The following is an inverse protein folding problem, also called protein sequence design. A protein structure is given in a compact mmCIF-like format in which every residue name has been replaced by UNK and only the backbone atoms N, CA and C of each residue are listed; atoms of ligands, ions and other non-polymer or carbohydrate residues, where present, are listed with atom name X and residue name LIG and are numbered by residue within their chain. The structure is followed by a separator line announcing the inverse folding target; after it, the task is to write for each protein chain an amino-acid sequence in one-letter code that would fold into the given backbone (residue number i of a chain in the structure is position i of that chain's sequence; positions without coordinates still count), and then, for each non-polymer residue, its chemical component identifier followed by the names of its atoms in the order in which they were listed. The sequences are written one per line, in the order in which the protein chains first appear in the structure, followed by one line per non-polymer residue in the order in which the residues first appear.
data_IF_806231456948
#
_entry.id   IF_806231456948
#
_cell.length_a   1.000
_cell.length_b   1.000
_cell.length_c   1.000
_cell.angle_alpha   90.00
_cell.angle_beta   90.00
_cell.angle_gamma   90.00
#
_symmetry.space_group_name_H-M   'P 1'
#
loop_
_entity.id
_entity.type
_entity.pdbx_description
1 polymer ?
#
# COMPACT_ATOMS: atom_id res chain seq x y z
N UNK A 1 6.74 -26.06 -14.37
CA UNK A 1 6.06 -24.90 -14.20
C UNK A 1 7.16 -23.95 -15.76
N UNK A 2 6.50 -23.46 -16.91
CA UNK A 2 7.55 -22.16 -17.52
C UNK A 2 8.15 -21.47 -16.60
N UNK A 3 9.43 -21.54 -16.93
CA UNK A 3 10.49 -19.99 -16.36
C UNK A 3 9.77 -18.79 -16.40
N UNK A 4 9.53 -18.29 -15.48
CA UNK A 4 9.16 -16.74 -15.64
C UNK A 4 10.39 -15.96 -16.14
N UNK A 5 10.38 -15.10 -17.46
CA UNK A 5 11.32 -14.19 -17.58
C UNK A 5 10.95 -12.79 -16.54
N UNK A 6 11.56 -12.10 -15.55
CA UNK A 6 11.10 -11.03 -15.17
C UNK A 6 12.36 -10.30 -14.86
N UNK A 7 12.57 -9.39 -15.51
CA UNK A 7 13.33 -7.98 -14.88
C UNK A 7 13.14 -6.80 -14.02
N UNK A 8 11.57 -6.67 -13.76
CA UNK A 8 11.43 -5.18 -13.11
C UNK A 8 9.89 -6.13 -12.43
N UNK A 9 10.34 -5.73 -11.14
CA UNK A 9 9.39 -6.21 -10.19
C UNK A 9 8.72 -4.57 -9.61
N UNK A 10 7.00 -4.65 -9.16
CA UNK A 10 6.70 -3.45 -8.56
C UNK A 10 5.71 -4.05 -7.96
N UNK A 11 5.80 -3.41 -6.35
CA UNK A 11 5.24 -3.87 -5.31
C UNK A 11 4.12 -2.76 -4.91
N UNK A 12 2.86 -2.89 -4.69
CA UNK A 12 2.06 -2.55 -3.98
C UNK A 12 2.56 -2.48 -2.30
N UNK A 13 2.78 -1.40 -1.63
CA UNK A 13 3.31 -0.73 -0.20
C UNK A 13 2.29 -1.07 1.26
N UNK A 14 1.02 -0.28 0.63
CA UNK A 14 0.20 -0.57 2.12
C UNK A 14 -0.38 -1.64 2.27
N UNK A 15 -0.36 -2.27 3.76
CA UNK A 15 -0.50 -4.02 3.28
C UNK A 15 0.61 -5.16 2.90
N UNK A 16 0.83 -4.54 1.80
CA UNK A 16 2.03 -5.88 0.82
C UNK A 16 3.30 -5.11 1.55
N UNK A 17 4.24 -4.33 2.02
CA UNK A 17 5.51 -3.80 2.35
C UNK A 17 5.15 -3.38 3.76
N UNK A 18 4.25 -2.57 4.16
CA UNK A 18 4.27 -1.86 5.69
C UNK A 18 3.05 -2.63 6.14
N UNK A 19 3.17 -2.88 7.53
CA UNK A 19 1.71 -3.23 8.24
C UNK A 19 0.87 -2.09 8.69
N UNK A 20 0.07 -1.59 7.83
CA UNK A 20 -0.54 -0.32 8.15
C UNK A 20 -1.09 -0.65 9.03
N UNK A 21 -1.89 -1.55 9.79
CA UNK A 21 -3.55 -2.00 10.67
C UNK A 21 -3.05 -1.11 12.05
N UNK A 22 -1.93 -2.28 11.95
CA UNK A 22 -0.93 -2.21 13.43
C UNK A 22 -0.41 -1.14 14.14
N UNK A 23 0.56 -0.31 12.60
CA UNK A 23 0.79 1.45 12.94
C UNK A 23 -0.19 2.09 13.10
N UNK A 24 -1.21 2.44 12.28
CA UNK A 24 -1.77 3.09 12.86
C UNK A 24 -2.55 2.95 13.86
N UNK A 25 -2.71 1.95 14.44
CA UNK A 25 -3.39 1.84 15.68
C UNK A 25 -2.52 1.99 16.88
N UNK A 26 -1.32 1.55 16.86
CA UNK A 26 -0.12 2.53 17.89
C UNK A 26 -0.50 3.59 17.51
N UNK A 27 -0.27 4.65 16.77
CA UNK A 27 -0.59 5.97 16.51
C UNK A 27 -1.95 6.94 17.37
N UNK A 28 -3.04 6.14 16.81
CA UNK A 28 -4.31 6.33 17.35
C UNK A 28 -4.23 5.87 18.49
N UNK A 29 -3.85 5.00 19.36
CA UNK A 29 -4.08 4.82 21.18
C UNK A 29 -2.68 6.03 21.09
N UNK A 30 -1.42 6.34 20.96
CA UNK A 30 -0.79 7.43 21.32
C UNK A 30 -1.32 8.61 21.39
N UNK A 31 -2.45 9.05 20.29
CA UNK A 31 -3.47 10.27 19.73
C UNK A 31 -4.21 10.70 20.91
N UNK A 32 -5.02 9.41 21.25
CA UNK A 32 -6.05 9.65 22.27
C UNK A 32 -5.56 9.86 23.28
N UNK A 33 -4.47 8.99 24.02
CA UNK A 33 -3.99 9.09 25.32
C UNK A 33 -3.38 10.31 25.34
N UNK A 34 -2.56 11.09 24.50
CA UNK A 34 -2.07 12.61 24.81
C UNK A 34 -2.94 13.23 25.28
N UNK A 35 -4.27 13.28 24.35
CA UNK A 35 -5.19 14.20 24.10
C UNK A 35 -6.44 14.14 25.23
N UNK A 36 -6.43 12.71 25.89
CA UNK A 36 -7.41 12.21 26.95
C UNK A 36 -8.68 11.71 26.16
N UNK A 37 -8.41 11.48 24.96
CA UNK A 37 -9.75 11.09 24.78
C UNK A 37 -10.36 10.14 24.60
N UNK A 38 -11.33 9.76 24.59
CA UNK A 38 -12.33 8.12 24.88
C UNK A 38 -12.98 7.49 23.32
N UNK A 39 -12.22 6.92 22.87
CA UNK A 39 -13.08 5.93 21.82
C UNK A 39 -12.39 4.97 21.47
N UNK A 40 -13.13 3.98 20.77
CA UNK A 40 -11.96 2.64 20.63
C UNK A 40 -11.15 2.85 19.64
N UNK A 41 -9.91 2.65 19.84
CA UNK A 41 -8.85 2.95 18.86
C UNK A 41 -9.16 1.73 17.47
N UNK A 42 -9.36 0.86 18.07
CA UNK A 42 -9.52 -0.12 16.87
C UNK A 42 -10.87 0.73 15.55
N UNK A 43 -11.86 0.34 16.17
CA UNK A 43 -12.50 0.57 15.30
C UNK A 43 -12.60 2.94 14.40
N UNK A 44 -11.41 3.23 15.57
CA UNK A 44 -11.43 4.44 14.71
C UNK A 44 -10.25 4.35 13.47
N UNK A 45 -9.47 3.00 13.95
CA UNK A 45 -8.45 2.78 12.41
C UNK A 45 -9.23 2.46 11.53
N UNK A 46 -9.82 1.38 11.81
CA UNK A 46 -10.41 0.57 10.57
C UNK A 46 -11.97 1.60 9.74
N UNK A 47 -12.27 2.57 10.74
CA UNK A 47 -13.04 3.68 9.90
C UNK A 47 -12.61 4.92 9.24
N UNK A 48 -11.19 4.81 9.86
CA UNK A 48 -10.13 6.06 8.70
C UNK A 48 -9.44 4.90 7.70
N UNK A 49 -9.42 3.91 7.56
CA UNK A 49 -9.35 2.97 6.29
C UNK A 49 -10.33 3.26 5.58
N UNK A 50 -11.06 2.43 6.19
CA UNK A 50 -12.82 2.28 5.48
C UNK A 50 -13.08 3.92 4.65
N UNK A 51 -12.92 4.82 5.42
CA UNK A 51 -13.57 6.27 4.82
C UNK A 51 -12.17 6.66 3.47
N UNK A 52 -11.22 5.98 4.01
CA UNK A 52 -9.91 6.51 2.90
C UNK A 52 -10.47 5.48 1.44
N UNK A 53 -10.96 4.28 1.38
CA UNK A 53 -11.54 3.58 0.57
C UNK A 53 -12.47 4.11 -0.33
N UNK A 54 -13.37 4.55 0.35
CA UNK A 54 -14.61 4.82 0.13
C UNK A 54 -14.59 6.27 -0.99
N UNK A 55 -13.47 6.93 -0.65
CA UNK A 55 -13.65 8.69 -0.99
C UNK A 55 -12.21 8.28 -2.74
N UNK A 56 -11.40 7.66 -2.39
CA UNK A 56 -10.88 6.77 -3.28
C UNK A 56 -11.39 5.87 -4.61
N UNK A 57 -12.31 5.37 -4.35
CA UNK A 57 -13.50 4.35 -5.10
C UNK A 57 -14.22 6.14 -5.89
N UNK A 58 -14.31 6.63 -5.23
CA UNK A 58 -15.17 8.15 -5.90
C UNK A 58 -14.14 8.60 -6.95
N UNK A 59 -13.32 9.03 -6.93
CA UNK A 59 -12.03 9.39 -7.38
C UNK A 59 -11.77 8.66 -8.76
N UNK A 60 -11.64 7.15 -8.48
CA UNK A 60 -11.54 6.07 -9.52
C UNK A 60 -13.03 5.94 -10.49
N UNK A 61 -13.95 6.28 -9.85
CA UNK A 61 -14.94 6.25 -10.72
C UNK A 61 -15.65 7.75 -11.26
N UNK A 62 -14.53 8.74 -11.49
CA UNK A 62 -15.00 9.72 -12.22
C UNK A 62 -16.09 10.77 -11.32
N UNK A 63 -16.39 10.14 -9.74
CA UNK A 63 -17.55 10.95 -9.08
C UNK A 63 -16.64 12.11 -8.76
N UNK A 64 -15.29 12.70 -8.63
CA UNK A 64 -14.51 13.55 -7.90
C UNK A 64 -13.27 13.69 -8.43
N UNK A 65 -12.27 15.12 -8.29
CA UNK A 65 -11.18 15.09 -9.21
C UNK A 65 -10.58 14.61 -8.22
N UNK A 66 -9.53 14.27 -8.78
CA UNK A 66 -8.05 13.11 -8.14
C UNK A 66 -7.83 14.39 -6.87
N UNK A 67 -7.55 13.43 -5.78
CA UNK A 67 -6.90 13.94 -4.20
C UNK A 67 -6.10 13.37 -4.20
N UNK A 68 -4.73 13.73 -3.67
CA UNK A 68 -3.19 12.63 -2.77
C UNK A 68 -3.98 12.07 -1.81
N UNK A 69 -3.63 11.27 -1.52
CA UNK A 69 -3.84 9.89 -0.14
C UNK A 69 -3.67 10.88 1.37
N UNK A 70 -2.82 11.68 1.48
CA UNK A 70 -2.71 12.68 2.59
C UNK A 70 -4.30 13.79 2.63
N UNK A 71 -4.42 14.25 1.53
CA UNK A 71 -5.32 15.24 1.50
C UNK A 71 -7.27 14.20 1.99
N UNK A 72 -7.09 12.81 1.08
CA UNK A 72 -7.66 12.02 1.41
C UNK A 72 -8.00 11.67 2.93
N UNK A 73 -7.34 11.08 3.35
CA UNK A 73 -6.96 11.13 4.68
C UNK A 73 -7.06 11.94 5.36
N UNK A 74 -6.40 12.96 5.74
CA UNK A 74 -7.55 14.32 6.44
C UNK A 74 -8.34 14.81 6.70
N UNK A 75 -9.44 14.20 5.26
CA UNK A 75 -10.49 14.67 5.31
C UNK A 75 -11.09 13.35 5.90
N UNK A 76 -10.77 12.14 5.90
CA UNK A 76 -11.92 11.17 6.71
C UNK A 76 -11.31 11.15 8.50
N UNK A 77 -9.70 12.27 8.41
CA UNK A 77 -9.81 12.28 9.94
C UNK A 77 -11.07 13.20 11.13
N UNK A 78 -11.18 14.71 9.91
CA UNK A 78 -11.53 15.10 10.40
C UNK A 78 -13.26 15.00 10.36
N UNK A 79 -13.87 14.28 8.96
CA UNK A 79 -15.11 13.69 9.44
C UNK A 79 -15.05 12.29 11.01
N UNK A 80 -14.11 12.16 10.99
CA UNK A 80 -14.11 10.98 11.83
C UNK A 80 -14.23 11.58 13.63
N UNK A 81 -13.16 12.99 13.96
CA UNK A 81 -13.46 13.54 14.93
C UNK A 81 -14.20 14.67 15.45
N UNK A 82 -15.24 15.14 13.96
CA UNK A 82 -16.34 15.86 13.87
C UNK A 82 -17.30 14.94 14.52
N UNK A 83 -17.79 13.42 14.42
CA UNK A 83 -18.51 12.27 14.60
C UNK A 83 -18.44 12.32 16.06
N UNK A 84 -17.47 12.45 16.79
CA UNK A 84 -16.64 12.51 17.74
C UNK A 84 -16.92 12.90 18.64
N UNK A 85 -17.51 14.38 18.37
CA UNK A 85 -17.52 15.82 18.67
C UNK A 85 -15.81 16.46 19.59
N UNK A 86 -14.98 16.07 18.59
CA UNK A 86 -13.69 16.54 19.49
C UNK A 86 -12.94 17.18 18.43
N UNK A 87 -13.43 18.62 19.06
CA UNK A 87 -13.00 19.96 18.27
C UNK A 87 -11.60 20.76 19.09
N UNK A 88 -11.26 20.23 20.15
CA UNK A 88 -10.34 20.93 20.80
C UNK A 88 -8.46 20.74 20.13
N UNK A 89 -8.69 20.17 19.08
CA UNK A 89 -7.15 19.80 18.86
C UNK A 89 -6.45 20.77 17.16
N UNK A 90 -5.47 21.39 17.78
CA UNK A 90 -4.87 22.38 16.77
C UNK A 90 -4.39 21.24 15.64
N UNK A 91 -4.36 22.77 14.29
CA UNK A 91 -4.59 21.93 13.34
C UNK A 91 -3.17 21.49 12.75
N UNK A 92 -2.25 21.81 13.59
CA UNK A 92 -0.18 21.32 13.57
C UNK A 92 -0.48 20.31 14.34
N UNK A 93 -1.37 19.72 15.32
CA UNK A 93 -1.62 18.48 15.71
C UNK A 93 -2.16 17.46 14.51
N UNK A 94 -3.16 17.71 14.30
CA UNK A 94 -4.07 16.98 13.16
C UNK A 94 -3.15 16.79 11.94
N UNK A 95 -2.18 17.77 11.63
CA UNK A 95 -1.26 17.23 10.04
C UNK A 95 -0.26 16.41 11.15
N UNK A 96 0.20 16.74 12.05
CA UNK A 96 1.35 15.60 12.52
C UNK A 96 0.31 14.41 12.42
N UNK A 97 -0.32 13.70 13.37
CA UNK A 97 -1.37 12.49 13.61
C UNK A 97 -1.97 12.09 11.87
N UNK A 98 -2.20 13.06 10.88
CA UNK A 98 -2.47 12.35 9.50
C UNK A 98 -0.90 11.78 8.84
N UNK A 99 0.14 12.36 9.14
CA UNK A 99 1.68 12.08 8.97
C UNK A 99 1.67 10.48 9.84
N UNK A 100 0.95 10.07 10.38
CA UNK A 100 0.96 8.60 10.97
C UNK A 100 1.52 7.16 10.01
N UNK A 101 0.35 8.12 8.38
CA UNK A 101 0.78 6.56 7.55
C UNK A 101 2.09 7.23 6.91
N UNK A 102 2.88 8.18 7.03
CA UNK A 102 4.26 7.92 6.99
C UNK A 102 5.26 7.83 7.24
N UNK A 103 4.91 7.28 9.01
CA UNK A 103 5.55 6.48 9.57
C UNK A 103 5.43 4.78 10.00
N UNK A 104 4.59 4.08 8.94
CA UNK A 104 4.17 2.58 9.09
C UNK A 104 5.69 1.76 9.19
N UNK A 105 5.34 0.89 10.02
CA UNK A 105 6.40 -0.20 10.26
C UNK A 105 6.56 -1.68 9.29
N UNK A 106 7.84 -1.35 8.30
CA UNK A 106 7.45 -2.86 7.61
C UNK A 106 6.80 -3.73 8.17
N UNK A 107 6.41 -4.94 7.31
CA UNK A 107 7.01 -5.94 7.89
C UNK A 107 8.26 -7.04 7.90
N UNK A 108 8.40 -7.85 8.86
CA UNK A 108 9.50 -8.19 9.20
C UNK A 108 10.07 -8.73 8.05
N UNK A 109 9.92 -9.25 6.94
CA UNK A 109 10.36 -10.05 5.93
C UNK A 109 10.40 -8.96 4.67
N UNK A 110 10.15 -7.94 4.82
CA UNK A 110 10.16 -6.54 4.19
C UNK A 110 11.70 -6.14 3.60
N UNK A 111 12.60 -5.96 4.58
CA UNK A 111 13.90 -5.27 4.29
C UNK A 111 14.53 -6.67 3.42
N UNK A 112 14.64 -7.78 3.96
CA UNK A 112 15.41 -8.80 3.68
C UNK A 112 15.22 -9.02 2.53
N UNK A 113 14.06 -9.47 2.30
CA UNK A 113 13.11 -9.90 1.04
C UNK A 113 13.67 -8.81 -0.18
N UNK A 114 13.49 -7.57 0.03
CA UNK A 114 13.62 -6.54 -1.08
C UNK A 114 15.00 -6.43 -1.37
N UNK A 115 16.02 -6.15 0.02
CA UNK A 115 17.54 -5.90 -0.66
C UNK A 115 17.73 -7.35 -1.49
N UNK A 116 17.59 -8.48 -1.44
CA UNK A 116 17.53 -9.76 -1.74
C UNK A 116 17.41 -9.67 -3.51
N UNK A 117 15.93 -9.24 -3.79
CA UNK A 117 15.36 -8.78 -4.72
C UNK A 117 15.90 -7.79 -6.09
N UNK A 118 16.51 -6.89 -5.10
CA UNK A 118 17.44 -5.75 -5.59
C UNK A 118 18.79 -6.03 -6.33
N UNK A 119 19.46 -7.16 -5.87
CA UNK A 119 20.57 -7.84 -6.23
C UNK A 119 20.24 -8.62 -7.74
N UNK A 120 19.31 -8.57 -8.26
CA UNK A 120 19.32 -9.45 -9.45
C UNK A 120 17.60 -8.51 -10.31
N UNK A 121 16.74 -7.61 -9.91
CA UNK A 121 15.83 -7.45 -10.58
C UNK A 121 15.77 -5.73 -10.15
N UNK A 122 15.02 -4.82 -11.03
CA UNK A 122 14.45 -3.60 -10.93
C UNK A 122 13.44 -3.50 -10.01
N UNK A 123 13.62 -3.12 -8.48
CA UNK A 123 12.74 -3.44 -7.72
C UNK A 123 12.12 -1.82 -7.80
N UNK A 124 10.64 -1.64 -7.54
CA UNK A 124 10.33 -0.40 -7.34
C UNK A 124 8.74 -0.25 -6.72
N UNK A 125 8.51 0.75 -5.96
CA UNK A 125 7.27 0.90 -5.20
C UNK A 125 6.03 1.36 -6.06
N UNK A 126 4.84 0.66 -6.07
CA UNK A 126 4.08 1.16 -7.36
C UNK A 126 2.46 1.35 -6.11
N UNK A 127 2.53 2.63 -5.61
CA UNK A 127 1.52 2.55 -4.97
C UNK A 127 0.26 3.64 -4.83
N UNK A 128 -0.28 3.71 -4.36
CA UNK A 128 -1.73 4.97 -4.11
C UNK A 128 -1.28 5.94 -3.40
N UNK A 129 0.05 5.75 -2.45
CA UNK A 129 0.62 6.50 -1.56
C UNK A 129 0.83 7.57 -2.70
N UNK A 130 0.94 8.65 -2.01
CA UNK A 130 1.75 10.19 -2.78
C UNK A 130 2.79 10.31 -2.35
N UNK A 131 3.57 10.51 -3.28
CA UNK A 131 5.36 10.36 -3.80
C UNK A 131 5.67 10.97 -1.91
N UNK A 132 5.83 12.06 -1.69
CA UNK A 132 6.43 12.51 -0.32
C UNK A 132 6.20 11.40 0.34
N UNK A 133 4.98 10.76 0.75
CA UNK A 133 4.81 9.48 1.89
C UNK A 133 5.47 8.63 1.70
N UNK A 134 5.38 7.75 0.02
CA UNK A 134 6.44 6.56 -0.23
C UNK A 134 7.94 6.68 0.53
N UNK A 135 8.63 7.97 -0.11
CA UNK A 135 9.86 8.48 0.29
C UNK A 135 9.89 8.76 1.71
N UNK A 136 9.41 9.41 2.29
CA UNK A 136 9.25 9.12 3.52
C UNK A 136 9.01 7.37 4.73
N UNK A 137 8.56 7.12 4.08
CA UNK A 137 8.43 5.62 4.44
C UNK A 137 9.64 4.37 3.83
N UNK A 138 9.96 5.08 3.05
CA UNK A 138 11.16 4.31 2.23
C UNK A 138 12.16 4.71 3.24
N UNK A 139 12.69 6.39 3.40
CA UNK A 139 13.88 6.23 4.26
C UNK A 139 13.62 6.12 5.79
N UNK A 140 12.71 5.77 6.24
CA UNK A 140 12.35 5.81 7.87
C UNK A 140 12.68 4.64 8.33
N UNK A 141 12.25 3.48 7.06
CA UNK A 141 12.29 2.13 6.97
C UNK A 141 13.40 1.22 6.61
N UNK A 142 14.97 2.19 5.54
CA UNK A 142 15.54 1.78 4.81
C UNK A 142 15.43 0.88 4.24
N UNK A 143 14.72 1.08 3.22
CA UNK A 143 14.40 0.17 2.30
C UNK A 143 14.73 1.06 1.12
N UNK A 144 15.64 0.07 0.32
CA UNK A 144 16.10 1.14 -1.33
C UNK A 144 15.30 0.82 -1.90
N UNK A 145 14.43 1.29 -2.67
CA UNK A 145 14.04 1.29 -3.91
C UNK A 145 14.86 1.67 -5.42
N UNK A 146 14.99 1.15 -6.62
CA UNK A 146 15.36 1.61 -7.62
C UNK A 146 14.67 2.69 -8.15
N UNK A 147 13.21 2.63 -8.03
CA UNK A 147 12.10 3.68 -8.47
C UNK A 147 10.83 3.89 -7.48
N UNK A 148 10.56 4.95 -7.20
CA UNK A 148 9.31 4.90 -6.51
C UNK A 148 8.08 5.55 -6.96
N UNK A 149 6.83 4.71 -7.94
CA UNK A 149 5.89 5.45 -8.45
C UNK A 149 4.85 5.46 -7.62
N UNK A 150 4.29 6.75 -7.35
CA UNK A 150 3.26 7.13 -7.02
C UNK A 150 1.92 7.27 -8.35
N UNK A 151 0.31 6.92 -7.39
CA UNK A 151 -0.31 6.67 -8.17
C UNK A 151 -0.71 8.59 -8.50
N UNK A 152 -0.03 9.80 -7.97
CA UNK A 152 0.22 10.76 -8.13
C UNK A 152 0.74 11.41 -9.79
N UNK A 153 1.19 10.29 -10.30
CA UNK A 153 2.02 10.47 -11.44
C UNK A 153 0.82 9.95 -12.75
N UNK A 154 -0.43 9.33 -12.46
CA UNK A 154 -1.15 9.18 -13.44
C UNK A 154 -2.52 9.89 -13.25
N UNK A 155 -2.37 10.57 -11.96
CA UNK A 155 -3.55 11.19 -11.30
C UNK A 155 -4.78 10.57 -11.91
N UNK A 156 -4.97 9.24 -10.74
CA UNK A 156 -6.20 8.27 -10.65
C UNK A 156 -5.58 7.33 -9.59
N UNK A 157 -6.11 5.88 -9.48
CA UNK A 157 -5.35 4.91 -8.27
C UNK A 157 -5.56 3.73 -8.84
N UNK A 158 -4.93 2.67 -8.68
CA UNK A 158 -5.08 1.12 -8.76
C UNK A 158 -6.61 1.12 -8.17
N UNK A 159 -7.23 0.13 -8.95
CA UNK A 159 -6.71 -0.64 -10.14
C UNK A 159 -6.68 -0.15 -11.59
N UNK A 160 -6.93 1.13 -11.94
CA UNK A 160 -6.86 1.57 -13.00
C UNK A 160 -5.83 1.11 -14.26
N UNK A 161 -6.01 0.35 -15.38
CA UNK A 161 -5.11 0.33 -16.43
C UNK A 161 -3.65 1.23 -16.45
N UNK A 162 -3.83 2.37 -16.33
CA UNK A 162 -3.47 3.96 -16.66
C UNK A 162 -2.27 3.50 -15.66
N UNK A 163 -2.12 2.99 -14.67
CA UNK A 163 -1.19 2.87 -13.20
C UNK A 163 -0.14 1.66 -14.02
N UNK A 164 -0.50 0.77 -14.01
CA UNK A 164 0.00 -0.52 -14.66
C UNK A 164 1.13 -0.12 -15.76
N UNK A 165 0.46 0.36 -16.69
CA UNK A 165 0.70 0.79 -18.07
C UNK A 165 1.64 1.80 -18.06
N UNK A 166 0.93 2.74 -17.17
CA UNK A 166 2.15 4.01 -17.24
C UNK A 166 3.57 3.75 -16.17
N UNK A 167 3.74 2.78 -15.20
CA UNK A 167 4.63 2.06 -14.62
C UNK A 167 5.31 1.56 -15.67
N UNK A 168 5.24 0.48 -15.98
CA UNK A 168 5.79 -0.18 -17.59
C UNK A 168 6.56 1.31 -18.08
N UNK A 169 5.85 1.68 -18.65
CA UNK A 169 6.33 2.36 -19.89
C UNK A 169 7.35 3.97 -19.06
N UNK A 170 7.54 4.21 -17.55
CA UNK A 170 8.35 5.07 -16.94
C UNK A 170 9.66 4.36 -17.31
N UNK A 171 9.76 2.35 -17.14
CA UNK A 171 11.03 2.02 -16.84
C UNK A 171 11.34 1.47 -18.06
N UNK A 172 10.79 2.17 -19.03
CA UNK A 172 10.97 1.05 -19.95
C UNK A 172 11.08 -0.19 -20.09
N UNK A 173 9.94 -0.99 -19.23
CA UNK A 173 10.14 -2.37 -19.16
C UNK A 173 8.88 -3.25 -20.41
N UNK A 174 8.95 -4.43 -20.44
CA UNK A 174 7.99 -5.07 -20.91
C UNK A 174 6.78 -5.48 -19.98
N UNK A 175 5.50 -5.45 -20.19
CA UNK A 175 4.72 -5.89 -19.09
C UNK A 175 4.59 -7.32 -18.57
N UNK A 176 5.01 -8.10 -19.36
CA UNK A 176 5.17 -9.82 -19.55
C UNK A 176 6.55 -10.42 -19.07
N UNK A 177 7.60 -9.34 -18.63
CA UNK A 177 8.58 -9.45 -18.02
C UNK A 177 9.13 -8.81 -16.85
N UNK A 178 7.51 -8.20 -16.33
CA UNK A 178 7.53 -7.22 -15.36
C UNK A 178 6.32 -8.02 -14.43
N UNK A 179 6.36 -7.72 -12.89
CA UNK A 179 6.02 -8.97 -11.86
C UNK A 179 5.15 -7.90 -11.31
N UNK A 180 4.18 -7.87 -10.71
CA UNK A 180 3.36 -7.09 -9.76
C UNK A 180 3.17 -7.61 -8.42
N UNK A 181 3.54 -7.21 -7.39
CA UNK A 181 3.60 -8.44 -5.87
C UNK A 181 2.78 -6.89 -5.01
N UNK A 182 1.46 -7.84 -4.62
CA UNK A 182 1.03 -7.22 -3.64
C UNK A 182 0.31 -8.14 -2.51
N UNK A 183 -0.37 -7.92 -1.66
CA UNK A 183 -1.71 -8.85 -0.51
C UNK A 183 -3.06 -8.09 -0.98
N UNK A 184 -3.16 -8.06 -2.17
CA UNK A 184 -4.29 -7.35 -2.32
C UNK A 184 -4.78 -7.96 -3.71
N UNK A 185 -5.82 -8.78 -3.63
CA UNK A 185 -6.38 -9.89 -4.91
C UNK A 185 -6.97 -8.43 -6.29
N UNK A 186 -7.26 -7.60 -5.71
CA UNK A 186 -8.06 -6.57 -6.83
C UNK A 186 -6.75 -5.74 -7.49
N UNK A 187 -5.72 -6.05 -6.59
CA UNK A 187 -4.63 -5.15 -7.38
C UNK A 187 -3.93 -5.94 -8.19
N UNK A 188 -3.86 -7.21 -8.18
CA UNK A 188 -2.97 -8.08 -8.92
C UNK A 188 -3.86 -8.53 -10.06
N UNK A 189 -5.48 -8.44 -9.81
CA UNK A 189 -6.10 -8.27 -10.51
C UNK A 189 -6.16 -7.35 -12.12
N UNK A 190 -6.22 -6.32 -11.33
CA UNK A 190 -5.48 -4.85 -12.26
C UNK A 190 -3.98 -5.28 -13.15
N UNK A 191 -3.34 -5.79 -12.54
CA UNK A 191 -1.98 -5.97 -13.06
C UNK A 191 -1.98 -7.35 -14.23
N UNK A 192 -2.76 -8.27 -13.88
CA UNK A 192 -3.11 -9.03 -15.09
C UNK A 192 -3.91 -8.64 -16.39
N UNK A 193 -5.09 -7.78 -16.05
CA UNK A 193 -5.39 -6.69 -17.18
C UNK A 193 -4.77 -5.87 -17.98
N UNK A 194 -3.39 -5.55 -17.29
CA UNK A 194 -2.37 -4.83 -17.93
C UNK A 194 -0.89 -5.63 -18.46
N UNK A 195 -1.49 -6.77 -18.35
CA UNK A 195 -0.60 -8.17 -19.28
C UNK A 195 0.75 -8.29 -18.07
N UNK A 196 0.41 -7.79 -17.14
CA UNK A 196 1.80 -8.15 -15.84
C UNK A 196 2.07 -9.51 -15.78
N UNK A 197 2.89 -10.11 -14.60
CA UNK A 197 2.71 -11.32 -14.01
C UNK A 197 2.58 -11.01 -12.86
N UNK A 198 2.06 -11.53 -12.10
CA UNK A 198 1.65 -11.77 -10.74
C UNK A 198 2.24 -12.31 -9.84
N UNK A 199 2.63 -12.14 -8.79
CA UNK A 199 3.11 -12.72 -7.19
C UNK A 199 2.00 -12.09 -6.31
N UNK A 200 1.09 -13.40 -5.76
CA UNK A 200 -0.05 -12.94 -4.60
C UNK A 200 1.24 -12.97 -3.09
N UNK A 201 1.27 -12.18 -2.06
CA UNK A 201 2.18 -12.39 -1.11
C UNK A 201 0.74 -12.48 0.26
N UNK A 202 1.00 -13.92 1.04
CA UNK A 202 0.04 -13.46 2.47
C UNK A 202 0.51 -12.94 3.34
N UNK A 203 -0.75 -11.82 3.86
CA UNK A 203 -0.52 -10.94 4.96
C UNK A 203 -1.84 -11.05 6.19
N UNK A 204 -1.46 -12.34 6.59
CA UNK A 204 -2.66 -12.71 7.26
C UNK A 204 -3.26 -12.01 8.55
N UNK A 205 -2.24 -11.00 9.05
CA UNK A 205 -2.33 -9.98 9.84
C UNK A 205 -2.50 -9.24 9.77
N UNK A 206 -2.68 -8.33 8.37
CA UNK A 206 -3.02 -7.03 8.02
C UNK A 206 -4.22 -6.33 8.44
N UNK A 207 -5.21 -6.82 8.60
CA UNK A 207 -6.44 -5.86 9.18
C UNK A 207 -6.58 -6.59 10.73
N UNK A 208 -5.76 -7.11 10.76
CA UNK A 208 -5.56 -7.54 12.81
C UNK A 208 -5.61 -9.01 12.76
N UNK A 209 -5.76 -9.31 13.66
CA UNK A 209 -5.75 -11.02 14.23
C UNK A 209 -7.07 -11.70 14.23
N UNK A 210 -7.33 -12.47 13.20
CA UNK A 210 -8.27 -13.68 13.24
C UNK A 210 -9.31 -12.38 11.90
N UNK A 211 -9.03 -11.61 11.38
CA UNK A 211 -9.73 -10.98 10.02
C UNK A 211 -8.90 -10.97 8.63
N UNK A 212 -9.67 -11.39 7.85
CA UNK A 212 -9.03 -11.63 6.45
C UNK A 212 -9.96 -11.12 5.41
N UNK A 213 -9.59 -10.38 3.98
CA UNK A 213 -9.91 -10.41 2.87
C UNK A 213 -10.78 -11.76 2.59
N UNK A 214 -11.66 -11.92 2.06
CA UNK A 214 -11.75 -13.12 0.74
C UNK A 214 -10.73 -12.54 -0.41
N UNK A 215 -9.81 -13.34 -0.68
CA UNK A 215 -8.92 -13.34 -1.81
C UNK A 215 -9.59 -14.20 -2.92
N UNK A 216 -10.73 -14.83 -2.82
CA UNK A 216 -11.21 -15.87 -4.24
C UNK A 216 -9.96 -17.18 -4.20
N UNK A 217 -10.11 -17.53 -5.58
CA UNK A 217 -9.20 -18.46 -6.12
C UNK A 217 -8.04 -17.46 -6.27
N UNK A 218 -6.64 -18.11 -5.71
CA UNK A 218 -5.33 -17.60 -5.44
C UNK A 218 -4.49 -17.93 -6.56
N UNK A 219 -5.33 -19.35 -7.14
CA UNK A 219 -4.44 -20.05 -8.46
C UNK A 219 -4.65 -19.70 -10.16
N UNK A 220 -5.49 -18.44 -10.12
CA UNK A 220 -4.91 -17.27 -11.19
C UNK A 220 -4.39 -16.47 -11.12
N UNK A 221 -3.31 -16.46 -10.08
CA UNK A 221 -2.03 -15.48 -10.09
C UNK A 221 -0.78 -16.08 -10.12
N UNK A 222 0.39 -16.00 -10.96
CA UNK A 222 1.69 -16.64 -11.68
C UNK A 222 2.51 -17.41 -10.57
N UNK A 223 2.45 -16.36 -8.96
CA UNK A 223 2.96 -17.13 -7.97
C UNK A 223 1.98 -16.80 -6.57
N UNK A 224 2.16 -17.50 -5.58
CA UNK A 224 1.58 -17.36 -4.44
C UNK A 224 2.70 -17.53 -3.06
N UNK A 225 3.20 -16.79 -2.42
CA UNK A 225 3.75 -16.94 -1.60
C UNK A 225 4.01 -16.52 -0.04
N UNK A 226 4.47 -17.12 0.85
CA UNK A 226 4.23 -16.62 2.87
C UNK A 226 5.17 -15.55 2.78
N UNK A 227 6.32 -15.32 2.09
CA UNK A 227 7.07 -14.00 2.25
C UNK A 227 7.99 -13.44 0.96
N UNK A 228 8.51 -12.29 1.32
CA UNK A 228 9.05 -11.89 -0.30
C UNK A 228 10.67 -12.31 -0.40
N UNK A 229 11.28 -13.39 0.99
CA UNK A 229 12.12 -13.99 0.69
C UNK A 229 11.81 -15.59 -0.05
N UNK A 230 11.04 -15.60 -0.08
CA UNK A 230 10.61 -16.84 -1.22
C UNK A 230 10.79 -16.55 -2.66
N UNK A 231 10.05 -14.86 -2.92
CA UNK A 231 10.41 -15.09 -4.79
C UNK A 231 11.69 -15.38 -5.00
N UNK A 232 12.64 -14.55 -4.91
CA UNK A 232 13.34 -15.12 -5.20
C UNK A 232 13.90 -16.53 -5.56
N UNK A 233 13.28 -17.54 -4.01
CA UNK A 233 13.50 -18.70 -5.11
C UNK A 233 13.15 -19.33 -6.11
N UNK A 234 11.85 -18.81 -6.00
CA UNK A 234 11.02 -18.78 -7.26
C UNK A 234 11.65 -18.57 -8.82
N UNK A 235 11.44 -17.65 -8.29
CA UNK A 235 12.74 -16.27 -9.88
C UNK A 235 13.78 -17.01 -10.32
N UNK A 236 14.72 -17.64 -9.80
CA UNK A 236 15.94 -17.73 -9.64
C UNK A 236 15.88 -19.55 -10.65
N UNK A 237 15.15 -20.07 -10.60
CA UNK A 237 15.31 -21.54 -10.94
C UNK A 237 14.44 -21.42 -12.31
#
# INVERSE_FOLDING_TARGET
MKKLKINTIFFDVFGTVFDWHKSIRQETTNFSSKYKLSFDEFVFTDNWRAGFRLLQSKVANGQRDYLSMDEIHMEVLNQLLDELNINDISKENLVNFNESWHRLKPWDDSISGLSDLKNHYIISALSNGNLSMLVKLSKNSNIHWDSILSTEFFGTYKPDPKVYLGAVKLLESNAEESMMVASHAYDLDGAINAGMKTCYVHRPNEFGTGISENYGDLSRFDLVVESFEEISGYLKK
#
